data_IF_670078375475
#
_entry.id   IF_670078375475
#
_cell.length_a   1.000
_cell.length_b   1.000
_cell.length_c   1.000
_cell.angle_alpha   90.00
_cell.angle_beta   90.00
_cell.angle_gamma   90.00
#
_symmetry.space_group_name_H-M   'P 1'
#
loop_
_entity.id
_entity.type
_entity.pdbx_description
1 polymer ?
#
# COMPACT_ATOMS: atom_id res chain seq x y z
N UNK A 1 -61.70 -8.02 21.66
CA UNK A 1 -60.91 -9.22 20.81
C UNK A 1 -59.72 -9.02 20.56
N UNK A 2 -58.96 -8.89 21.01
CA UNK A 2 -58.17 -10.00 21.82
C UNK A 2 -57.39 -10.90 21.69
N UNK A 3 -56.42 -11.33 21.77
CA UNK A 3 -55.32 -11.12 22.82
C UNK A 3 -54.19 -11.90 22.20
N UNK A 4 -52.81 -11.11 22.84
CA UNK A 4 -51.48 -11.53 23.04
C UNK A 4 -50.98 -12.57 22.39
N UNK A 5 -49.52 -12.97 22.65
CA UNK A 5 -48.10 -12.38 22.66
C UNK A 5 -47.28 -13.07 22.86
N UNK A 6 -45.94 -12.95 23.35
CA UNK A 6 -44.75 -13.69 23.44
C UNK A 6 -44.37 -14.93 22.03
N UNK A 7 -43.00 -15.15 22.29
CA UNK A 7 -41.47 -15.47 22.41
C UNK A 7 -40.91 -16.26 21.98
N UNK A 8 -39.58 -16.27 21.55
CA UNK A 8 -38.26 -15.07 21.90
C UNK A 8 -37.38 -14.76 21.00
N UNK A 9 -36.49 -14.41 21.16
CA UNK A 9 -35.68 -13.47 21.96
C UNK A 9 -34.59 -14.26 22.59
N UNK A 10 -33.88 -15.12 22.30
CA UNK A 10 -33.45 -16.31 23.31
C UNK A 10 -32.95 -17.26 22.54
N UNK A 11 -31.24 -17.20 22.60
CA UNK A 11 -30.27 -17.83 21.83
C UNK A 11 -29.11 -17.13 21.86
N UNK A 12 -28.51 -16.45 22.42
CA UNK A 12 -26.91 -16.22 23.13
C UNK A 12 -26.68 -17.13 24.15
N UNK A 13 -26.25 -18.41 23.62
CA UNK A 13 -25.52 -19.16 24.18
C UNK A 13 -25.00 -20.53 23.75
N UNK A 14 -24.33 -20.72 23.05
CA UNK A 14 -23.88 -21.78 22.97
C UNK A 14 -22.37 -22.14 23.90
N UNK A 15 -22.09 -23.00 24.74
CA UNK A 15 -20.64 -23.19 26.07
C UNK A 15 -19.93 -23.67 25.19
N UNK A 16 -18.99 -22.63 24.99
CA UNK A 16 -17.57 -23.99 24.38
C UNK A 16 -17.30 -24.90 25.45
N UNK A 17 -17.72 -26.10 24.88
CA UNK A 17 -17.74 -27.22 25.63
C UNK A 17 -15.94 -27.67 25.39
N UNK A 18 -15.42 -27.13 25.99
CA UNK A 18 -13.75 -27.72 26.51
C UNK A 18 -14.08 -29.05 26.88
N UNK A 19 -14.16 -29.47 25.84
CA UNK A 19 -14.11 -31.56 25.96
C UNK A 19 -12.15 -32.13 25.93
N UNK A 20 -12.13 -32.82 26.82
CA UNK A 20 -10.73 -32.93 27.26
C UNK A 20 -10.28 -33.87 26.20
N UNK A 21 -9.33 -33.58 25.76
CA UNK A 21 -8.35 -34.51 24.67
C UNK A 21 -7.17 -34.97 26.11
N UNK A 22 -6.85 -36.34 25.33
CA UNK A 22 -5.55 -37.09 25.57
C UNK A 22 -4.71 -36.69 25.12
N UNK A 23 -3.67 -36.01 26.77
CA UNK A 23 -2.22 -36.50 26.82
C UNK A 23 -1.20 -35.08 25.93
N UNK A 24 -1.89 -34.13 25.12
CA UNK A 24 -1.24 -33.27 23.88
C UNK A 24 -1.81 -32.02 24.44
N UNK A 25 -1.74 -30.50 24.96
CA UNK A 25 -2.26 -29.51 24.27
C UNK A 25 -1.59 -29.25 22.82
N UNK A 26 -2.40 -28.37 22.45
CA UNK A 26 -2.56 -27.56 20.73
C UNK A 26 -2.24 -28.27 19.47
N UNK A 27 -2.94 -29.37 19.31
CA UNK A 27 -2.68 -30.33 18.05
C UNK A 27 -4.26 -30.30 17.45
N UNK A 28 -4.45 -28.90 16.57
CA UNK A 28 -5.24 -28.68 16.30
C UNK A 28 -5.91 -29.91 14.95
N UNK A 29 -6.64 -30.62 14.92
CA UNK A 29 -7.01 -31.71 13.58
C UNK A 29 -7.08 -31.07 12.06
N UNK A 30 -6.30 -30.05 11.78
CA UNK A 30 -6.48 -30.04 10.28
C UNK A 30 -6.65 -31.09 9.13
N UNK A 31 -7.38 -32.21 9.63
CA UNK A 31 -7.57 -33.09 8.56
C UNK A 31 -8.76 -32.92 7.40
N UNK A 32 -9.51 -31.82 7.76
CA UNK A 32 -10.48 -31.34 6.88
C UNK A 32 -10.38 -30.19 6.15
N UNK A 33 -9.40 -29.43 6.35
CA UNK A 33 -9.02 -27.97 5.62
C UNK A 33 -7.75 -28.24 4.45
N UNK A 34 -8.57 -28.72 3.76
CA UNK A 34 -7.76 -28.69 2.08
C UNK A 34 -7.00 -27.36 1.65
N UNK A 35 -6.36 -26.41 2.46
CA UNK A 35 -5.84 -25.24 2.11
C UNK A 35 -4.40 -25.30 1.41
N UNK A 36 -3.78 -26.63 1.33
CA UNK A 36 -2.42 -26.69 1.03
C UNK A 36 -2.67 -27.89 -0.01
N UNK A 37 -3.66 -28.27 -0.58
CA UNK A 37 -3.78 -29.73 -1.74
C UNK A 37 -3.27 -28.49 -2.70
N UNK A 38 -2.42 -29.32 -3.34
CA UNK A 38 -1.29 -29.50 -4.62
C UNK A 38 -2.90 -29.53 -5.89
N UNK A 39 -3.54 -28.42 -6.34
CA UNK A 39 -4.18 -28.94 -7.64
C UNK A 39 -2.95 -29.17 -8.70
N UNK A 40 -2.97 -30.00 -9.49
CA UNK A 40 -2.42 -30.13 -10.79
C UNK A 40 -2.00 -28.88 -11.45
N UNK A 41 -1.35 -28.38 -11.77
CA UNK A 41 -1.22 -27.01 -12.64
C UNK A 41 -1.92 -27.38 -13.86
N UNK A 42 -3.38 -26.13 -13.95
CA UNK A 42 -4.22 -26.39 -14.80
C UNK A 42 -3.40 -25.82 -16.28
N UNK A 43 -3.74 -26.11 -17.46
CA UNK A 43 -3.11 -25.67 -18.08
C UNK A 43 -3.13 -24.39 -18.52
N UNK A 44 -2.24 -23.49 -19.02
CA UNK A 44 -2.66 -22.26 -18.89
C UNK A 44 -3.46 -21.71 -20.30
N UNK A 45 -4.65 -21.18 -19.69
CA UNK A 45 -5.90 -21.24 -21.10
C UNK A 45 -5.22 -20.05 -22.22
N UNK A 46 -5.66 -20.80 -23.32
CA UNK A 46 -5.17 -20.25 -24.63
C UNK A 46 -5.16 -18.49 -24.70
N UNK A 47 -4.53 -17.66 -24.20
CA UNK A 47 -4.93 -16.65 -24.50
C UNK A 47 -5.05 -15.92 -25.52
N UNK A 48 -6.57 -15.34 -25.35
CA UNK A 48 -7.24 -14.56 -26.59
C UNK A 48 -6.00 -13.73 -27.27
N UNK A 49 -6.74 -13.78 -28.22
CA UNK A 49 -5.63 -12.75 -29.48
C UNK A 49 -5.84 -11.52 -29.18
N UNK A 50 -4.73 -10.61 -28.53
CA UNK A 50 -5.17 -9.35 -27.53
C UNK A 50 -5.61 -8.51 -29.07
N UNK A 51 -6.63 -7.91 -28.55
CA UNK A 51 -7.10 -6.75 -29.44
C UNK A 51 -5.90 -5.91 -29.36
N UNK A 52 -6.25 -4.88 -30.64
CA UNK A 52 -5.34 -3.52 -30.74
C UNK A 52 -5.81 -2.81 -29.49
N UNK A 53 -5.13 -2.23 -28.88
CA UNK A 53 -5.15 -1.17 -27.81
C UNK A 53 -5.82 0.17 -28.05
N UNK A 54 -6.91 0.26 -28.27
CA UNK A 54 -7.97 1.91 -28.62
C UNK A 54 -7.92 2.58 -27.13
N UNK A 55 -7.16 3.70 -26.61
CA UNK A 55 -7.58 4.12 -25.05
C UNK A 55 -8.73 4.90 -25.71
N UNK A 56 -9.50 5.17 -24.11
CA UNK A 56 -10.69 5.66 -24.63
C UNK A 56 -10.22 7.14 -24.28
N UNK A 57 -10.89 8.07 -24.78
CA UNK A 57 -10.40 9.73 -24.26
C UNK A 57 -10.31 9.90 -22.86
N UNK A 58 -11.23 9.38 -22.04
CA UNK A 58 -11.15 9.37 -20.30
C UNK A 58 -10.11 9.00 -20.16
N UNK A 59 -9.55 7.91 -20.35
CA UNK A 59 -8.04 6.88 -20.14
C UNK A 59 -6.72 8.20 -20.42
N UNK A 60 -7.18 8.68 -22.18
CA UNK A 60 -6.44 9.77 -22.72
C UNK A 60 -5.96 11.22 -21.71
N UNK A 61 -7.41 11.59 -21.37
CA UNK A 61 -7.14 12.52 -20.24
C UNK A 61 -6.94 12.28 -18.69
N UNK A 62 -7.26 11.33 -18.53
CA UNK A 62 -6.60 10.76 -16.88
C UNK A 62 -5.02 10.59 -17.00
N UNK A 63 -4.17 9.59 -17.90
CA UNK A 63 -3.04 10.11 -18.62
C UNK A 63 -2.28 11.37 -18.42
N UNK A 64 -3.25 12.20 -19.05
CA UNK A 64 -2.27 13.67 -18.98
C UNK A 64 -2.52 14.19 -17.43
N UNK A 65 -3.76 13.98 -16.76
CA UNK A 65 -3.76 14.74 -15.53
C UNK A 65 -2.86 14.20 -14.53
N UNK A 66 -2.36 12.74 -14.60
CA UNK A 66 -0.95 12.39 -13.70
C UNK A 66 -0.10 12.76 -13.94
N UNK A 67 -0.02 13.38 -15.26
CA UNK A 67 1.67 13.74 -15.92
C UNK A 67 2.36 14.87 -15.69
N UNK A 68 0.53 15.51 -15.52
CA UNK A 68 0.70 17.22 -15.19
C UNK A 68 0.95 17.15 -12.95
N UNK A 69 0.22 16.23 -12.70
CA UNK A 69 0.22 16.04 -11.49
C UNK A 69 2.07 15.29 -10.89
N UNK A 70 2.33 15.04 -11.44
CA UNK A 70 3.63 13.83 -11.59
C UNK A 70 4.95 15.00 -11.81
N UNK A 71 4.80 16.24 -12.55
CA UNK A 71 5.70 17.12 -12.82
C UNK A 71 5.93 18.25 -11.58
N UNK A 72 4.48 18.28 -11.46
CA UNK A 72 4.26 19.30 -10.10
C UNK A 72 4.75 18.69 -9.45
N UNK A 73 4.78 18.06 -8.58
CA UNK A 73 4.44 17.17 -7.33
C UNK A 73 5.82 17.39 -6.58
N UNK A 74 7.48 17.23 -7.12
CA UNK A 74 8.16 17.54 -6.47
C UNK A 74 8.87 19.41 -6.07
N UNK A 75 7.97 20.26 -6.83
CA UNK A 75 7.92 21.51 -6.48
C UNK A 75 7.32 21.30 -5.20
N UNK A 76 5.99 21.06 -5.63
CA UNK A 76 4.70 21.29 -4.83
C UNK A 76 5.12 20.45 -2.91
N UNK A 77 5.92 19.78 -3.10
CA UNK A 77 7.08 19.07 -1.71
C UNK A 77 7.71 20.11 -1.31
N UNK A 78 8.68 20.49 -2.45
CA UNK A 78 9.54 21.91 -2.10
C UNK A 78 8.95 23.18 -1.29
N UNK A 79 7.92 23.27 -2.05
CA UNK A 79 7.23 24.66 -1.47
C UNK A 79 6.20 24.00 0.08
N UNK A 80 5.91 23.35 -0.01
CA UNK A 80 4.96 22.37 1.52
C UNK A 80 6.09 22.21 2.67
N UNK A 81 7.51 21.99 2.33
CA UNK A 81 8.37 22.42 3.06
C UNK A 81 8.81 23.29 3.66
N UNK A 82 9.11 24.81 2.48
CA UNK A 82 9.23 25.74 2.72
C UNK A 82 8.74 26.62 3.54
N UNK A 83 6.73 26.36 3.23
CA UNK A 83 5.94 26.86 4.50
C UNK A 83 5.46 26.18 5.76
N UNK A 84 5.88 24.98 5.87
CA UNK A 84 5.47 24.36 6.87
C UNK A 84 6.30 23.61 7.72
N UNK A 85 7.89 23.48 7.03
CA UNK A 85 8.47 22.40 7.74
C UNK A 85 8.38 20.87 7.10
N UNK A 86 9.31 20.54 8.12
CA UNK A 86 8.35 18.95 8.29
C UNK A 86 7.16 18.18 8.17
N UNK A 87 6.25 19.49 8.55
CA UNK A 87 4.99 19.38 9.08
C UNK A 87 4.14 19.08 7.56
N UNK A 88 5.05 19.89 6.61
CA UNK A 88 4.51 20.43 4.96
C UNK A 88 4.91 18.53 4.52
N UNK A 89 6.03 18.84 4.53
CA UNK A 89 6.55 16.88 4.30
C UNK A 89 5.33 16.24 4.34
N UNK A 90 4.63 15.60 5.94
CA UNK A 90 3.75 15.40 6.02
C UNK A 90 2.50 15.23 5.24
N UNK A 91 2.22 16.54 5.45
CA UNK A 91 0.53 16.73 5.07
C UNK A 91 0.63 16.59 3.41
N UNK A 92 1.69 16.86 2.49
CA UNK A 92 1.57 16.29 1.31
C UNK A 92 2.07 15.37 1.19
N UNK A 93 2.64 14.46 2.07
CA UNK A 93 2.45 12.10 1.68
C UNK A 93 1.09 12.12 1.80
N UNK A 94 0.16 12.85 2.04
CA UNK A 94 -1.15 12.28 2.32
C UNK A 94 -1.62 13.02 0.56
N UNK A 95 -1.46 13.87 0.17
CA UNK A 95 -1.75 14.40 -1.12
C UNK A 95 -1.37 13.46 -1.93
N UNK A 96 0.18 13.06 -2.18
CA UNK A 96 0.89 11.94 -2.59
C UNK A 96 0.27 10.53 -2.89
N UNK A 97 -0.57 10.09 -1.79
CA UNK A 97 -1.08 9.25 -1.31
C UNK A 97 -2.65 8.71 -2.46
N UNK A 98 -3.02 9.42 -2.63
CA UNK A 98 -4.05 9.51 -3.48
C UNK A 98 -3.58 9.59 -4.71
N UNK A 99 -2.19 10.44 -5.30
CA UNK A 99 -2.14 10.26 -6.76
C UNK A 99 -1.07 8.78 -6.81
N UNK A 100 -0.94 8.26 -6.14
CA UNK A 100 0.01 6.83 -6.01
C UNK A 100 -1.42 5.55 -5.97
N UNK A 101 -2.65 6.65 -5.75
CA UNK A 101 -4.16 5.46 -5.54
C UNK A 101 -4.28 5.30 -7.34
N UNK A 102 -4.80 6.59 -7.63
CA UNK A 102 -5.11 7.08 -8.81
C UNK A 102 -4.07 5.98 -10.29
N UNK A 103 -2.87 6.48 -9.91
CA UNK A 103 -2.03 5.92 -11.04
C UNK A 103 -1.63 4.00 -11.23
N UNK A 104 -2.10 3.84 -9.56
CA UNK A 104 -2.21 2.34 -9.47
C UNK A 104 -3.86 1.59 -10.25
N UNK A 105 -4.65 2.29 -10.14
CA UNK A 105 -6.14 2.36 -10.58
C UNK A 105 -5.83 1.98 -12.36
N UNK A 106 -5.70 3.05 -12.62
CA UNK A 106 -4.48 3.08 -14.12
C UNK A 106 -3.91 1.56 -14.64
N UNK A 107 -3.19 1.41 -13.80
CA UNK A 107 -2.16 0.68 -14.04
C UNK A 107 -3.29 -1.29 -13.74
N UNK A 108 -3.61 -1.17 -13.19
CA UNK A 108 -4.44 -2.14 -12.83
C UNK A 108 -5.26 -2.49 -13.58
N UNK A 109 -5.74 -1.39 -14.62
CA UNK A 109 -6.94 -1.20 -15.71
C UNK A 109 -6.39 -1.41 -16.93
N UNK A 110 -4.95 -1.52 -17.52
CA UNK A 110 -3.93 -1.42 -18.40
C UNK A 110 -4.32 -0.24 -19.12
N UNK A 111 -4.63 0.44 -18.53
CA UNK A 111 -4.78 2.25 -19.28
C UNK A 111 -4.00 2.93 -18.91
N UNK A 112 -2.92 2.72 -18.60
CA UNK A 112 -1.70 3.34 -18.12
C UNK A 112 -0.58 3.41 -19.60
N UNK A 113 -0.73 5.32 -20.16
CA UNK A 113 0.23 5.07 -20.94
C UNK A 113 1.74 4.60 -20.62
N UNK A 114 3.00 4.20 -20.92
CA UNK A 114 4.13 4.27 -20.88
C UNK A 114 4.91 5.67 -20.09
N UNK A 115 4.28 6.32 -20.93
CA UNK A 115 5.20 8.00 -20.55
C UNK A 115 4.22 8.32 -19.44
N UNK A 116 3.47 7.55 -18.62
CA UNK A 116 2.77 7.82 -17.79
C UNK A 116 3.71 7.06 -16.47
N UNK A 117 4.09 6.09 -16.95
CA UNK A 117 4.76 5.30 -15.63
C UNK A 117 6.29 5.56 -16.07
N UNK A 118 7.05 6.22 -16.65
CA UNK A 118 8.41 7.16 -17.07
C UNK A 118 8.22 8.39 -16.20
N UNK A 119 6.69 9.42 -15.89
CA UNK A 119 7.08 10.29 -15.66
C UNK A 119 7.29 9.76 -14.10
N UNK A 120 6.00 8.73 -13.70
CA UNK A 120 6.14 8.61 -12.00
C UNK A 120 7.13 8.22 -11.65
N UNK A 121 8.14 7.27 -12.30
CA UNK A 121 9.47 6.78 -11.95
C UNK A 121 10.31 7.68 -11.99
N UNK A 122 10.25 9.04 -12.89
CA UNK A 122 11.08 9.98 -12.69
C UNK A 122 10.76 10.97 -11.46
N UNK A 123 9.83 11.49 -11.60
CA UNK A 123 9.27 12.46 -10.23
C UNK A 123 9.54 11.26 -9.13
N UNK A 124 9.66 9.78 -8.63
CA UNK A 124 10.10 9.29 -7.51
C UNK A 124 11.72 9.64 -7.67
N UNK A 125 12.64 9.64 -8.64
CA UNK A 125 14.05 9.80 -8.37
C UNK A 125 13.75 11.40 -8.37
N UNK A 126 13.06 12.22 -8.46
CA UNK A 126 13.40 13.52 -8.32
C UNK A 126 12.99 14.09 -7.26
N UNK A 127 12.07 13.55 -6.62
CA UNK A 127 12.04 13.87 -5.07
C UNK A 127 13.26 13.09 -4.20
N UNK A 128 13.42 12.00 -4.39
CA UNK A 128 14.73 11.97 -3.71
C UNK A 128 15.89 12.54 -3.67
N UNK A 129 15.77 12.93 -4.77
CA UNK A 129 16.85 14.17 -4.72
C UNK A 129 16.95 15.29 -4.05
N UNK A 130 15.68 15.50 -3.97
CA UNK A 130 15.19 16.85 -2.74
C UNK A 130 16.11 17.33 -1.70
N UNK A 131 16.71 17.16 -1.53
CA UNK A 131 17.93 17.50 0.35
C UNK A 131 16.83 18.03 1.06
N UNK A 132 16.23 17.53 1.79
CA UNK A 132 14.92 18.46 2.68
C UNK A 132 15.46 17.96 4.28
N UNK A 133 15.48 18.66 4.80
CA UNK A 133 16.35 18.84 5.91
C UNK A 133 15.35 18.29 7.26
N UNK A 134 15.16 16.97 7.28
CA UNK A 134 13.48 16.26 8.07
C UNK A 134 13.84 15.89 9.16
N UNK A 135 13.99 16.50 10.26
CA UNK A 135 14.91 16.03 11.36
C UNK A 135 13.93 14.45 11.86
N UNK A 136 12.40 14.76 11.55
CA UNK A 136 12.03 13.16 12.19
C UNK A 136 12.22 12.38 11.02
N UNK A 137 12.84 10.82 11.80
CA UNK A 137 13.21 10.02 11.18
C UNK A 137 11.57 9.14 10.71
N UNK A 138 10.69 9.33 11.66
CA UNK A 138 8.86 8.56 10.84
C UNK A 138 8.76 9.42 9.39
N UNK A 139 8.92 10.45 9.60
CA UNK A 139 8.36 11.14 8.11
C UNK A 139 9.54 10.95 7.06
N UNK A 140 10.40 10.47 7.18
CA UNK A 140 11.88 10.59 5.66
C UNK A 140 11.47 8.66 5.87
N UNK A 141 11.23 7.49 6.44
CA UNK A 141 10.53 5.76 6.35
C UNK A 141 9.45 6.13 6.01
N UNK A 142 8.28 7.08 6.25
CA UNK A 142 6.95 7.35 5.41
C UNK A 142 6.79 7.88 3.92
N UNK A 143 7.75 8.95 3.74
CA UNK A 143 7.99 9.16 2.28
C UNK A 143 8.62 7.96 1.42
N UNK A 144 9.63 7.71 1.80
CA UNK A 144 10.55 6.61 1.38
C UNK A 144 10.20 5.49 1.15
N UNK A 145 8.86 4.75 2.04
CA UNK A 145 7.72 3.90 2.20
C UNK A 145 6.65 3.73 0.82
N UNK A 146 6.30 5.19 0.22
CA UNK A 146 5.76 5.57 -0.49
C UNK A 146 6.36 5.29 -2.02
N UNK A 147 7.04 6.14 -2.00
CA UNK A 147 8.00 5.93 -3.14
C UNK A 147 8.43 4.66 -3.39
N UNK A 148 9.10 3.95 -2.40
CA UNK A 148 9.20 2.37 -2.37
C UNK A 148 8.20 1.51 -3.01
N UNK A 149 6.75 1.79 -2.69
CA UNK A 149 5.36 0.99 -2.95
C UNK A 149 5.25 1.60 -4.51
N UNK A 150 5.60 2.73 -4.72
CA UNK A 150 5.60 3.48 -5.98
C UNK A 150 6.07 2.44 -6.90
N UNK A 151 7.40 2.63 -6.39
CA UNK A 151 8.51 2.10 -7.64
C UNK A 151 8.30 0.45 -7.56
N UNK A 152 8.06 -0.03 -6.87
CA UNK A 152 7.53 -1.49 -7.00
C UNK A 152 6.35 -2.10 -8.06
N UNK A 153 5.85 -0.91 -7.77
CA UNK A 153 4.51 -1.24 -8.55
C UNK A 153 4.84 -0.74 -10.08
N UNK A 154 5.71 -0.26 -10.42
CA UNK A 154 5.86 0.16 -11.83
C UNK A 154 7.31 -0.58 -12.65
N UNK A 155 7.84 -0.90 -11.78
CA UNK A 155 9.47 -1.31 -12.08
C UNK A 155 9.72 -2.42 -10.94
N UNK A 156 9.72 -3.58 -11.10
CA UNK A 156 9.85 -4.56 -10.41
C UNK A 156 11.28 -5.13 -10.24
N UNK A 157 12.26 -4.26 -10.59
CA UNK A 157 14.05 -4.29 -10.91
C UNK A 157 14.72 -3.02 -10.40
N UNK A 158 13.32 -1.84 -9.68
CA UNK A 158 14.47 -0.69 -9.54
C UNK A 158 15.51 -0.36 -8.19
N UNK A 159 15.99 0.24 -8.31
CA UNK A 159 17.06 0.67 -7.39
C UNK A 159 16.91 0.72 -5.89
N UNK A 160 17.40 0.51 -4.69
CA UNK A 160 17.16 0.93 -3.64
C UNK A 160 17.97 1.94 -3.15
N UNK A 161 17.54 3.18 -3.49
CA UNK A 161 18.54 4.48 -3.47
C UNK A 161 17.79 5.37 -2.36
N UNK A 162 17.17 4.79 -1.20
CA UNK A 162 16.64 5.46 -0.39
C UNK A 162 17.42 5.57 1.40
N UNK A 163 16.69 6.77 1.85
CA UNK A 163 17.77 7.09 2.87
C UNK A 163 17.72 6.33 4.15
N UNK A 164 18.27 5.81 4.72
CA UNK A 164 18.61 4.76 5.86
C UNK A 164 18.15 5.52 7.42
N UNK A 165 16.59 5.09 8.27
CA UNK A 165 17.06 5.87 8.89
C UNK A 165 17.89 5.63 10.04
N UNK A 166 17.85 6.70 10.77
CA UNK A 166 19.02 6.75 12.06
C UNK A 166 18.24 7.37 13.28
N UNK A 167 17.66 5.90 13.96
CA UNK A 167 17.10 6.22 15.35
C UNK A 167 17.73 6.79 16.46
N UNK A 168 17.34 7.49 17.45
CA UNK A 168 18.56 7.64 18.44
C UNK A 168 18.64 6.59 19.38
N UNK A 169 19.81 5.67 19.43
CA UNK A 169 20.05 5.10 20.33
C UNK A 169 19.64 5.40 21.95
N UNK A 170 19.11 4.74 22.85
CA UNK A 170 19.14 5.29 23.90
C UNK A 170 20.41 5.86 24.95
N UNK A 171 21.19 6.46 24.95
CA UNK A 171 22.34 7.00 25.74
C UNK A 171 22.32 5.43 26.67
N UNK A 172 23.28 5.07 27.12
CA UNK A 172 23.94 3.73 28.24
C UNK A 172 24.14 4.93 29.54
N UNK A 173 22.85 5.65 30.28
CA UNK A 173 23.56 6.15 31.18
C UNK A 173 22.34 5.73 32.06
N UNK A 174 22.29 4.12 32.52
CA UNK A 174 22.47 3.51 33.77
C UNK A 174 23.85 3.26 34.45
N UNK A 175 24.38 4.47 34.54
CA UNK A 175 25.24 4.91 35.85
C UNK A 175 24.16 4.60 37.28
N UNK A 176 24.06 3.57 37.85
CA UNK A 176 23.86 3.56 39.14
C UNK A 176 24.71 3.06 40.29
N UNK A 177 25.35 3.44 41.30
CA UNK A 177 25.85 3.03 42.17
C UNK A 177 26.23 1.74 42.96
#
# INVERSE_FOLDING_TARGET
>A
MDEQSTTSEEQLHEVAHYGTLDGRPGALEYSGFQWFLFTSPTPPPVSPPRVPFNPTPTAIQRNESLIKAFKAAPNVLYERYCQFGQLGVLGWCAEFEELISEVKGLGISGDMADATRDCALQTCRDILKLQLDVQMQLIILYLSGQISRLRAFLDQNGDEDYPIPSFPLPSEEYDHP
#
